data_IF_802841176722
#
_entry.id   IF_802841176722
#
_cell.length_a   1.000
_cell.length_b   1.000
_cell.length_c   1.000
_cell.angle_alpha   90.00
_cell.angle_beta   90.00
_cell.angle_gamma   90.00
#
_symmetry.space_group_name_H-M   'P 1'
#
loop_
_entity.id
_entity.type
_entity.pdbx_description
1 polymer ?
#
# COMPACT_ATOMS: atom_id res chain seq x y z
N UNK A 1 -6.71 -18.62 -7.70
CA UNK A 1 -5.42 -18.52 -7.32
C UNK A 1 -4.98 -17.63 -7.00
N UNK A 2 -4.08 -16.83 -5.65
CA UNK A 2 -3.60 -15.56 -5.67
C UNK A 2 -2.29 -15.67 -6.43
N UNK A 3 -1.25 -14.14 -6.51
CA UNK A 3 -0.73 -14.09 -6.89
C UNK A 3 0.39 -12.99 -6.03
N UNK A 4 1.81 -13.27 -5.57
CA UNK A 4 2.90 -12.13 -4.76
C UNK A 4 3.49 -11.79 -5.51
N UNK A 5 3.70 -10.38 -4.86
CA UNK A 5 4.93 -9.69 -5.57
C UNK A 5 5.47 -9.02 -4.31
N UNK A 6 6.48 -8.72 -4.29
CA UNK A 6 7.21 -7.91 -3.44
C UNK A 6 8.33 -7.01 -3.82
N UNK A 7 8.80 -6.25 -3.26
CA UNK A 7 10.17 -5.24 -3.74
C UNK A 7 10.68 -4.95 -2.46
N UNK A 8 11.70 -4.64 -2.99
CA UNK A 8 12.61 -4.20 -1.94
C UNK A 8 13.51 -2.49 -2.04
N UNK A 9 13.55 -1.57 -1.59
CA UNK A 9 14.20 -0.15 -1.92
C UNK A 9 14.89 0.92 -0.96
N UNK A 10 15.81 1.30 -1.17
CA UNK A 10 16.00 2.32 -0.30
C UNK A 10 15.59 3.73 -0.82
N UNK A 11 15.44 4.28 0.45
CA UNK A 11 14.67 5.16 0.69
C UNK A 11 15.63 6.33 1.85
N UNK A 12 15.62 7.89 1.10
CA UNK A 12 16.53 8.68 1.75
C UNK A 12 15.66 9.37 2.39
N UNK A 13 14.98 8.91 3.62
CA UNK A 13 14.49 9.37 4.99
C UNK A 13 15.11 8.14 5.77
N UNK A 14 14.61 8.88 7.66
CA UNK A 14 14.47 7.71 8.27
C UNK A 14 13.23 7.09 8.64
N UNK A 15 13.11 5.73 8.94
CA UNK A 15 12.27 4.90 9.44
C UNK A 15 10.79 5.59 9.77
N UNK A 16 11.39 6.40 10.40
CA UNK A 16 10.28 7.32 11.52
C UNK A 16 9.08 7.62 10.77
N UNK A 17 10.22 8.41 9.50
CA UNK A 17 9.60 9.86 8.75
C UNK A 17 8.35 8.35 7.41
N UNK A 18 9.42 7.40 6.96
CA UNK A 18 8.65 7.04 5.94
C UNK A 18 7.40 6.13 6.80
N UNK A 19 7.15 5.77 8.00
CA UNK A 19 6.24 4.90 8.86
C UNK A 19 4.91 6.06 8.75
N UNK A 20 5.23 7.37 8.71
CA UNK A 20 4.23 8.66 9.32
C UNK A 20 4.23 9.13 7.95
N UNK A 21 4.94 8.84 7.12
CA UNK A 21 4.21 8.90 5.87
C UNK A 21 3.04 8.24 4.82
N UNK A 22 3.16 7.07 5.05
CA UNK A 22 2.40 5.47 5.11
C UNK A 22 1.49 5.47 5.56
N UNK A 23 1.09 6.08 6.65
CA UNK A 23 -0.25 6.03 7.67
C UNK A 23 -1.03 7.06 7.31
N UNK A 24 -0.55 8.16 6.71
CA UNK A 24 -1.32 9.13 6.11
C UNK A 24 -2.26 8.82 5.18
N UNK A 25 -3.21 7.88 4.99
CA UNK A 25 -4.24 7.19 4.00
C UNK A 25 -4.91 8.12 3.08
N UNK A 26 -5.07 9.10 4.14
CA UNK A 26 -6.26 10.41 3.19
C UNK A 26 -5.34 11.22 1.98
N UNK A 27 -4.03 11.38 2.51
CA UNK A 27 -3.40 11.97 1.48
C UNK A 27 -2.48 10.92 0.81
N UNK A 28 -2.88 9.73 0.16
CA UNK A 28 -2.56 8.76 -1.02
C UNK A 28 -2.53 9.46 -1.98
N UNK A 29 -3.76 10.30 -2.65
CA UNK A 29 -3.97 10.95 -3.64
C UNK A 29 -3.12 11.95 -4.20
N UNK A 30 -2.35 12.28 -3.37
CA UNK A 30 -0.82 13.27 -3.66
C UNK A 30 0.26 12.73 -3.75
N UNK A 31 0.23 11.36 -3.82
CA UNK A 31 1.31 10.42 -4.48
C UNK A 31 0.92 8.94 -4.81
N UNK A 32 0.07 8.46 -4.88
CA UNK A 32 -0.04 7.38 -5.24
C UNK A 32 -1.03 7.38 -6.38
N UNK A 33 -0.82 7.79 -8.09
CA UNK A 33 -1.42 8.04 -9.03
C UNK A 33 -2.87 7.14 -9.45
N UNK A 34 -3.27 5.83 -9.01
CA UNK A 34 -4.32 5.24 -9.19
C UNK A 34 -5.14 5.48 -8.35
N UNK A 35 -5.08 6.12 -7.02
CA UNK A 35 -5.78 6.09 -6.29
C UNK A 35 -6.65 7.79 -6.30
N UNK A 36 -8.12 7.52 -6.35
CA UNK A 36 -8.80 8.06 -6.72
C UNK A 36 -9.32 8.70 -5.22
N UNK A 37 -10.20 7.82 -4.40
CA UNK A 37 -10.35 8.65 -3.46
C UNK A 37 -9.98 7.59 -1.92
N UNK A 38 -10.06 8.26 -1.08
CA UNK A 38 -9.48 7.06 0.36
C UNK A 38 -10.39 8.01 1.78
N UNK A 39 -11.19 6.83 1.70
CA UNK A 39 -12.63 7.72 3.10
C UNK A 39 -11.79 6.65 4.10
N UNK A 40 -11.15 7.08 5.16
CA UNK A 40 -11.12 6.52 6.89
C UNK A 40 -12.56 6.06 7.45
N UNK A 41 -12.73 5.06 7.55
CA UNK A 41 -13.93 4.53 8.14
C UNK A 41 -13.77 4.38 9.86
N UNK A 42 -12.40 3.70 10.62
CA UNK A 42 -12.42 3.64 11.85
C UNK A 42 -11.23 4.00 12.31
N UNK A 43 -10.83 4.46 13.19
CA UNK A 43 -9.76 4.67 13.85
C UNK A 43 -8.91 3.94 15.06
N UNK A 44 -7.95 3.98 15.26
CA UNK A 44 -8.00 3.49 17.19
C UNK A 44 -7.70 4.18 17.82
N UNK A 45 -7.24 4.37 19.14
CA UNK A 45 -7.37 5.01 20.29
C UNK A 45 -6.54 6.12 19.96
N UNK A 46 -5.13 5.66 19.20
CA UNK A 46 -3.84 6.42 18.39
C UNK A 46 -4.44 7.56 17.74
N UNK A 47 -5.33 7.52 17.06
CA UNK A 47 -6.13 7.83 15.52
C UNK A 47 -5.69 7.53 14.63
N UNK A 48 -4.88 6.31 14.32
CA UNK A 48 -4.39 5.57 13.04
C UNK A 48 -5.64 5.03 12.18
N UNK A 49 -6.09 5.11 11.35
CA UNK A 49 -6.71 4.42 10.35
C UNK A 49 -6.70 2.77 10.55
N UNK A 50 -7.80 2.32 10.75
CA UNK A 50 -7.90 0.46 11.20
C UNK A 50 -9.14 -0.35 9.63
N UNK A 51 -9.51 0.92 9.57
CA UNK A 51 -10.94 0.61 8.26
C UNK A 51 -10.71 1.46 7.44
N UNK A 52 -10.35 1.43 5.99
CA UNK A 52 -9.89 2.49 5.20
C UNK A 52 -10.64 2.16 3.71
N UNK A 53 -11.23 2.71 3.39
CA UNK A 53 -12.18 2.55 2.00
C UNK A 53 -11.28 3.20 0.96
N UNK A 54 -11.07 2.43 -0.50
CA UNK A 54 -9.83 2.98 -1.22
C UNK A 54 -10.97 2.75 -2.35
N UNK A 55 -11.02 3.92 -3.51
CA UNK A 55 -11.40 3.88 -5.30
C UNK A 55 -9.78 4.09 -5.93
N UNK A 56 -9.68 3.04 -6.52
CA UNK A 56 -8.58 2.97 -7.74
C UNK A 56 -9.19 2.96 -8.78
N UNK A 57 -7.87 3.15 -9.91
CA UNK A 57 -8.19 3.15 -11.26
C UNK A 57 -6.85 2.07 -11.63
N UNK A 58 -7.64 0.57 -11.93
CA UNK A 58 -6.48 -0.11 -12.56
C UNK A 58 -6.95 -0.84 -13.24
N UNK A 59 -6.36 -1.51 -14.61
CA UNK A 59 -7.05 -2.69 -15.00
C UNK A 59 -7.67 -2.13 -16.22
N UNK A 60 -8.08 -1.07 -16.36
CA UNK A 60 -9.03 -0.31 -16.73
C UNK A 60 -10.18 -0.27 -16.44
N UNK A 61 -10.26 -0.15 -15.00
CA UNK A 61 -11.55 -0.53 -14.28
C UNK A 61 -11.77 0.58 -13.04
N UNK A 62 -12.86 0.89 -12.41
CA UNK A 62 -12.36 1.61 -11.32
C UNK A 62 -12.94 0.39 -10.41
N UNK A 63 -11.86 0.42 -9.42
CA UNK A 63 -12.25 -0.97 -8.09
C UNK A 63 -12.36 0.02 -6.58
N UNK A 64 -13.24 -0.28 -6.12
CA UNK A 64 -13.13 0.10 -4.60
C UNK A 64 -13.14 -1.41 -3.79
N UNK A 65 -12.58 -0.89 -2.65
CA UNK A 65 -12.48 -1.77 -1.76
C UNK A 65 -11.35 -1.28 -0.26
N UNK A 66 -11.72 -2.07 1.04
CA UNK A 66 -11.88 -2.03 2.24
C UNK A 66 -10.69 -2.86 2.77
N UNK A 67 -9.79 -1.99 3.62
CA UNK A 67 -8.58 -2.38 4.27
C UNK A 67 -8.84 -2.67 5.96
N UNK A 68 -8.19 -3.76 6.43
CA UNK A 68 -8.67 -3.91 7.88
C UNK A 68 -6.61 -3.74 8.27
N UNK A 69 -6.56 -2.87 8.59
CA UNK A 69 -4.76 -2.65 9.09
C UNK A 69 -4.52 -2.81 10.61
N UNK A 70 -3.12 -3.67 10.40
CA UNK A 70 -2.79 -3.93 12.30
C UNK A 70 -2.09 -3.81 12.17
N UNK A 71 -1.07 -2.77 13.28
CA UNK A 71 0.07 -1.79 13.68
C UNK A 71 0.30 -2.44 14.88
N UNK A 72 0.28 -3.65 15.38
CA UNK A 72 0.87 -4.70 16.22
C UNK A 72 2.36 -4.53 15.69
N UNK A 73 3.18 -4.46 14.72
CA UNK A 73 4.39 -3.97 14.13
C UNK A 73 5.33 -2.67 14.04
N UNK A 74 4.15 -1.44 14.44
CA UNK A 74 4.26 -0.06 14.43
C UNK A 74 5.34 0.02 15.45
N UNK A 75 6.55 1.08 15.24
CA UNK A 75 6.25 1.95 13.72
C UNK A 75 7.01 0.93 12.65
N UNK A 76 8.21 -0.16 13.10
CA UNK A 76 8.83 -1.09 12.22
C UNK A 76 8.42 -1.69 10.54
N UNK A 77 6.97 -1.36 10.64
CA UNK A 77 6.16 -1.84 10.06
C UNK A 77 4.54 -1.87 10.31
N UNK A 78 3.81 -1.97 9.32
CA UNK A 78 2.24 -2.68 9.60
C UNK A 78 1.91 -3.73 8.40
N UNK A 79 0.41 -4.02 8.62
CA UNK A 79 0.02 -5.32 7.28
C UNK A 79 -1.53 -4.70 7.37
N UNK A 80 -2.44 -5.05 6.51
CA UNK A 80 -3.61 -5.34 6.15
C UNK A 80 -4.21 -6.28 5.58
N UNK A 81 -5.17 -6.58 5.86
CA UNK A 81 -5.83 -7.69 5.07
C UNK A 81 -7.09 -7.00 4.62
N UNK A 82 -7.63 -7.79 3.19
CA UNK A 82 -9.05 -7.30 2.70
C UNK A 82 -10.03 -7.79 3.07
N UNK A 83 -11.29 -6.39 3.66
CA UNK A 83 -12.33 -6.95 4.66
C UNK A 83 -13.46 -7.23 3.00
N UNK A 84 -13.52 -6.27 2.02
CA UNK A 84 -14.15 -5.95 0.94
C UNK A 84 -13.91 -5.80 -0.05
N UNK A 85 -13.89 -5.82 -1.25
CA UNK A 85 -13.95 -5.36 -2.60
C UNK A 85 -14.60 -6.06 -3.78
N UNK A 86 -15.15 -4.69 -4.85
CA UNK A 86 -14.61 -4.97 -6.26
C UNK A 86 -13.73 -5.34 -7.18
N UNK A 87 -14.22 -7.07 -7.50
CA UNK A 87 -13.10 -7.77 -8.21
C UNK A 87 -12.12 -8.55 -7.52
N UNK A 88 -12.07 -8.68 -6.19
CA UNK A 88 -10.48 -9.16 -5.74
C UNK A 88 -11.32 -9.83 -4.69
N UNK A 89 -10.84 -10.66 -4.28
CA UNK A 89 -11.31 -11.32 -3.05
C UNK A 89 -9.85 -11.56 -2.26
N UNK A 90 -8.56 -11.68 -2.66
CA UNK A 90 -7.92 -10.96 -1.59
C UNK A 90 -6.66 -9.63 -1.88
N UNK A 91 -6.13 -9.25 -0.91
CA UNK A 91 -5.25 -7.82 -1.67
C UNK A 91 -5.02 -7.31 -0.23
N UNK A 92 -4.01 -8.59 0.28
CA UNK A 92 -3.37 -8.31 1.97
C UNK A 92 -1.93 -8.18 1.27
N UNK A 93 -1.25 -7.39 2.29
CA UNK A 93 -0.22 -7.30 2.39
C UNK A 93 0.87 -6.20 3.53
N UNK A 94 1.84 -6.11 3.70
CA UNK A 94 2.79 -5.21 4.41
C UNK A 94 4.01 -4.31 3.77
N UNK A 95 4.36 -3.49 5.25
CA UNK A 95 5.01 -2.26 4.74
C UNK A 95 6.12 -2.95 5.94
N UNK A 96 7.07 -2.83 5.41
CA UNK A 96 8.38 -2.72 6.61
C UNK A 96 9.49 -1.83 6.59
N UNK A 97 9.75 -0.74 7.68
CA UNK A 97 10.80 -0.37 7.65
C UNK A 97 12.00 -0.54 8.49
N UNK A 98 13.34 -0.67 7.95
CA UNK A 98 14.51 -1.21 8.80
C UNK A 98 15.27 -0.02 8.52
N UNK A 99 16.43 0.51 9.58
CA UNK A 99 17.39 1.53 9.14
C UNK A 99 18.10 0.57 8.18
N UNK A 100 18.73 1.27 7.41
CA UNK A 100 19.70 1.55 5.91
C UNK A 100 20.64 2.61 5.88
N UNK A 101 22.06 2.58 6.34
CA UNK A 101 22.69 3.59 6.53
C UNK A 101 22.40 4.34 7.09
N UNK A 102 22.13 5.76 6.33
CA UNK A 102 20.91 7.01 7.05
C UNK A 102 19.64 7.09 6.39
N UNK A 103 19.36 6.08 5.98
CA UNK A 103 17.67 5.96 5.48
C UNK A 103 17.33 5.02 5.78
N UNK A 104 15.99 4.36 4.86
CA UNK A 104 15.17 3.00 5.46
C UNK A 104 15.32 1.59 3.91
N UNK A 105 15.62 1.12 4.37
CA UNK A 105 15.35 0.09 3.52
C UNK A 105 13.52 -0.63 3.64
N UNK A 106 12.81 -0.09 2.47
CA UNK A 106 11.46 -0.44 2.64
C UNK A 106 11.27 -1.60 2.09
N UNK A 107 10.65 -2.73 2.71
CA UNK A 107 10.09 -4.11 2.11
C UNK A 107 8.34 -3.74 2.00
N UNK A 108 8.08 -3.63 0.31
CA UNK A 108 6.77 -4.06 0.31
C UNK A 108 6.05 -5.23 -0.39
N UNK A 109 5.75 -6.30 0.60
CA UNK A 109 4.59 -7.15 0.21
C UNK A 109 3.00 -7.17 -0.04
N UNK A 110 3.27 -8.01 -1.50
CA UNK A 110 1.56 -7.81 -1.49
C UNK A 110 0.69 -8.82 -2.40
N UNK A 111 -0.29 -9.70 -1.57
CA UNK A 111 -0.79 -10.91 -2.50
C UNK A 111 -2.17 -10.75 -2.70
N UNK A 112 -2.34 -10.61 -4.35
CA UNK A 112 -3.67 -10.45 -4.66
C UNK A 112 -4.34 -11.23 -5.56
N UNK A 113 -5.14 -11.30 -5.00
CA UNK A 113 -6.62 -11.86 -6.17
C UNK A 113 -7.71 -11.32 -6.90
N UNK A 114 -7.29 -11.31 -8.26
CA UNK A 114 -8.42 -10.88 -9.45
C UNK A 114 -9.17 -11.87 -9.75
N UNK A 115 -10.40 -11.29 -9.55
CA UNK A 115 -11.80 -12.42 -10.08
C UNK A 115 -11.91 -12.13 -11.42
N UNK A 116 -11.84 -10.73 -12.13
CA UNK A 116 -12.09 -10.53 -13.32
C UNK A 116 -11.71 -11.51 -14.23
N UNK A 117 -11.75 -12.33 -16.09
CA UNK A 117 -11.08 -13.31 -16.18
C UNK A 117 -9.82 -12.80 -17.13
N UNK A 118 -8.93 -12.87 -16.59
CA UNK A 118 -7.66 -12.86 -17.14
C UNK A 118 -6.63 -14.13 -17.26
N UNK A 119 -5.94 -13.98 -18.34
CA UNK A 119 -4.85 -15.27 -18.04
C UNK A 119 -3.80 -15.02 -16.81
N UNK A 120 -3.33 -16.31 -16.34
CA UNK A 120 -2.65 -15.94 -15.23
C UNK A 120 -0.87 -15.23 -15.18
N UNK A 121 -0.74 -15.13 -16.57
CA UNK A 121 0.65 -14.52 -16.50
C UNK A 121 0.56 -13.21 -16.66
N UNK A 122 -0.75 -11.94 -17.08
CA UNK A 122 -1.27 -11.02 -16.90
C UNK A 122 -1.61 -10.65 -15.54
N UNK A 123 -2.04 -12.14 -14.67
CA UNK A 123 -2.74 -11.23 -13.15
C UNK A 123 -1.16 -11.23 -12.72
N UNK A 124 -0.15 -12.11 -12.85
CA UNK A 124 1.31 -12.06 -11.94
C UNK A 124 1.53 -10.66 -12.30
N UNK A 125 2.06 -10.26 -13.80
CA UNK A 125 2.43 -9.29 -14.08
C UNK A 125 1.35 -7.62 -13.73
N UNK A 126 0.28 -8.00 -13.14
CA UNK A 126 -0.41 -6.74 -12.35
C UNK A 126 -0.61 -6.77 -11.58
N UNK A 127 0.10 -7.62 -10.67
CA UNK A 127 0.34 -7.62 -9.27
C UNK A 127 1.81 -7.06 -8.85
N UNK A 128 3.02 -7.42 -9.96
CA UNK A 128 4.63 -6.73 -9.80
C UNK A 128 4.44 -5.13 -10.11
N UNK A 129 3.27 -4.99 -11.19
CA UNK A 129 3.45 -3.42 -11.93
C UNK A 129 2.85 -2.48 -10.47
N UNK A 130 1.59 -2.90 -9.73
CA UNK A 130 1.44 -2.28 -8.67
C UNK A 130 2.18 -2.18 -7.76
N UNK A 131 2.99 -3.19 -7.24
CA UNK A 131 4.00 -2.98 -5.77
C UNK A 131 4.91 -2.53 -6.52
N UNK A 132 5.55 -2.59 -7.87
CA UNK A 132 6.88 -1.71 -8.22
C UNK A 132 6.37 0.27 -8.16
N UNK A 133 5.38 0.08 -8.91
CA UNK A 133 4.34 1.86 -8.82
C UNK A 133 4.42 2.52 -7.61
N UNK A 134 4.16 1.13 -6.22
CA UNK A 134 3.27 1.55 -4.94
C UNK A 134 4.87 2.15 -4.51
N UNK A 135 6.19 1.47 -4.40
CA UNK A 135 7.34 2.13 -3.93
C UNK A 135 8.37 3.31 -4.21
N UNK A 136 7.89 2.99 -5.97
CA UNK A 136 8.31 4.34 -6.67
C UNK A 136 7.85 5.33 -6.56
N UNK A 137 6.70 5.36 -6.29
CA UNK A 137 5.94 6.72 -6.01
C UNK A 137 5.70 7.18 -4.58
N UNK A 138 5.79 6.25 -3.30
CA UNK A 138 6.44 6.37 -1.91
C UNK A 138 7.74 6.87 -2.24
N UNK A 139 8.83 6.25 -2.50
CA UNK A 139 10.02 7.08 -2.52
C UNK A 139 10.22 8.25 -2.68
N UNK A 140 9.49 8.90 -4.38
CA UNK A 140 9.69 9.73 -4.93
C UNK A 140 9.03 11.28 -3.67
N UNK A 141 7.97 10.86 -3.71
CA UNK A 141 7.06 11.37 -2.20
C UNK A 141 7.93 11.87 -1.20
N UNK A 142 8.26 10.62 -0.69
CA UNK A 142 8.97 10.91 0.71
C UNK A 142 9.89 11.86 0.62
N UNK A 143 11.03 11.34 0.02
CA UNK A 143 12.03 12.22 -0.79
C UNK A 143 11.79 13.59 -1.21
N UNK A 144 11.05 13.71 -2.12
CA UNK A 144 10.77 15.69 -1.73
C UNK A 144 10.05 15.57 -0.75
N UNK A 145 10.19 15.29 0.38
CA UNK A 145 9.63 16.20 1.87
C UNK A 145 8.13 15.96 1.30
N UNK A 146 7.63 15.09 0.58
CA UNK A 146 6.28 15.13 1.30
C UNK A 146 5.66 14.44 2.55
N UNK A 147 4.20 14.70 2.95
CA UNK A 147 3.57 14.54 3.70
C UNK A 147 3.88 15.65 4.86
N UNK A 148 2.75 15.43 6.25
CA UNK A 148 2.71 16.52 7.33
C UNK A 148 3.47 17.01 7.60
#
# INVERSE_FOLDING_TARGET
MSDEARERIHVDASPQRCYEVAIEFDRYPEWATDVQEVEILDRDEHGRGILVRYRISALGKTIGYTLDYDYRDAPAGFSWTLEKADYLTRLDGSYRFDPEGSGTRLDYALTVNVTFPLPGFMKRAAAGLIVDNAVKQFKAYVEAGGGG
#
